data_IF_921962241233
#
_entry.id   IF_921962241233
#
_cell.length_a   1.000
_cell.length_b   1.000
_cell.length_c   1.000
_cell.angle_alpha   90.00
_cell.angle_beta   90.00
_cell.angle_gamma   90.00
#
_symmetry.space_group_name_H-M   'P 1'
#
loop_
_entity.id
_entity.type
_entity.pdbx_description
1 polymer ?
#
# COMPACT_ATOMS: atom_id res chain seq x y z
N UNK A 1 39.78 -29.69 98.09
CA UNK A 1 41.01 -29.73 97.30
C UNK A 1 40.92 -28.54 96.35
N UNK A 2 42.05 -27.80 97.16
CA UNK A 2 42.68 -26.29 96.47
C UNK A 2 43.63 -26.67 95.09
N UNK A 3 44.22 -27.45 95.44
CA UNK A 3 45.53 -27.85 94.35
C UNK A 3 45.05 -29.51 93.84
N UNK A 4 45.62 -29.80 92.82
CA UNK A 4 45.50 -31.25 92.54
C UNK A 4 46.30 -31.14 90.76
N UNK A 5 47.78 -31.79 90.92
CA UNK A 5 48.89 -31.60 90.03
C UNK A 5 49.49 -32.94 89.62
N UNK A 6 49.15 -33.35 88.66
CA UNK A 6 50.59 -34.35 88.66
C UNK A 6 52.50 -33.82 87.68
N UNK A 7 53.17 -34.37 88.25
CA UNK A 7 54.35 -33.42 88.76
C UNK A 7 55.52 -34.52 88.11
N UNK A 8 56.61 -33.93 87.41
CA UNK A 8 57.63 -34.81 87.42
C UNK A 8 58.22 -34.47 88.34
N UNK A 9 58.70 -35.59 89.54
CA UNK A 9 59.49 -35.36 90.73
C UNK A 9 60.85 -36.17 90.66
N UNK A 10 62.06 -35.89 90.81
CA UNK A 10 63.30 -36.65 91.09
C UNK A 10 62.80 -37.08 92.14
N UNK A 11 62.62 -38.46 92.39
CA UNK A 11 62.70 -39.31 93.19
C UNK A 11 64.02 -40.31 93.60
N UNK A 12 64.84 -39.79 94.58
CA UNK A 12 65.82 -40.81 94.90
C UNK A 12 67.07 -41.08 93.33
N UNK A 13 67.26 -40.15 92.37
CA UNK A 13 67.94 -40.01 91.60
C UNK A 13 66.99 -40.27 90.03
N UNK A 14 65.67 -40.50 90.46
CA UNK A 14 65.08 -41.26 89.33
C UNK A 14 64.08 -40.45 88.97
N UNK A 15 63.36 -40.05 87.68
CA UNK A 15 62.22 -38.97 87.58
C UNK A 15 61.01 -39.93 87.61
N UNK A 16 59.85 -39.51 88.74
CA UNK A 16 58.56 -40.20 88.60
C UNK A 16 57.56 -38.90 88.38
N UNK A 17 56.44 -39.50 87.56
CA UNK A 17 55.21 -38.64 87.54
C UNK A 17 54.50 -38.65 88.72
N UNK A 18 54.22 -38.45 89.98
CA UNK A 18 53.48 -38.23 91.10
C UNK A 18 52.54 -37.38 91.21
N UNK A 19 51.70 -37.17 92.18
CA UNK A 19 49.99 -36.63 92.05
C UNK A 19 50.68 -35.84 93.63
N UNK A 20 50.41 -34.45 93.14
CA UNK A 20 50.48 -33.47 94.69
C UNK A 20 49.02 -33.03 94.61
N UNK A 21 48.12 -33.66 95.71
CA UNK A 21 46.72 -32.77 95.87
C UNK A 21 47.48 -31.66 97.64
N UNK A 22 46.51 -30.34 97.10
CA UNK A 22 46.91 -29.42 98.35
C UNK A 22 45.22 -29.39 98.40
N UNK A 23 44.91 -29.91 100.27
CA UNK A 23 43.44 -29.18 100.90
C UNK A 23 43.76 -28.62 101.87
N UNK A 24 43.29 -27.78 101.99
CA UNK A 24 43.00 -26.48 103.05
C UNK A 24 42.10 -27.71 104.22
N UNK A 25 42.14 -27.69 105.45
CA UNK A 25 41.36 -28.19 106.20
C UNK A 25 40.49 -27.19 106.79
N UNK A 26 39.60 -27.89 107.99
CA UNK A 26 39.70 -26.98 108.74
C UNK A 26 39.41 -27.79 110.37
N UNK A 27 40.22 -27.80 111.02
CA UNK A 27 40.33 -28.92 112.73
C UNK A 27 39.43 -28.58 113.10
N UNK A 28 38.47 -29.54 114.06
CA UNK A 28 37.70 -29.18 114.81
C UNK A 28 37.71 -28.11 115.90
N UNK A 29 38.91 -27.65 116.13
CA UNK A 29 39.12 -26.40 117.26
C UNK A 29 39.06 -25.45 116.72
N UNK A 30 38.68 -24.80 115.34
CA UNK A 30 38.60 -23.89 114.47
C UNK A 30 39.87 -23.43 113.83
N UNK A 31 41.41 -24.09 114.23
CA UNK A 31 41.94 -23.55 113.45
C UNK A 31 42.19 -24.56 112.12
N UNK A 32 42.43 -23.45 111.37
CA UNK A 32 42.83 -24.03 110.01
C UNK A 32 43.98 -25.16 109.66
N UNK A 33 44.13 -25.69 109.27
CA UNK A 33 45.40 -26.77 108.62
C UNK A 33 45.45 -26.90 106.94
N UNK A 34 46.68 -26.61 106.58
CA UNK A 34 47.13 -27.14 104.99
C UNK A 34 47.58 -28.53 105.13
N UNK A 35 46.76 -29.42 104.47
CA UNK A 35 47.75 -30.69 104.25
C UNK A 35 47.59 -31.30 102.69
N UNK A 36 49.09 -31.30 102.66
CA UNK A 36 49.72 -31.54 101.38
C UNK A 36 50.06 -33.03 101.13
N UNK A 37 49.80 -33.52 99.87
CA UNK A 37 50.11 -34.82 100.11
C UNK A 37 50.40 -35.42 99.05
N UNK A 38 51.80 -36.12 98.65
CA UNK A 38 52.39 -36.79 97.44
C UNK A 38 51.67 -38.40 97.26
N UNK A 39 51.58 -38.53 95.77
CA UNK A 39 50.65 -39.84 95.81
C UNK A 39 51.22 -40.70 94.50
N UNK A 40 51.57 -41.89 94.34
CA UNK A 40 52.05 -42.52 92.77
C UNK A 40 50.30 -43.42 92.31
N UNK A 41 50.40 -43.04 91.19
CA UNK A 41 49.18 -43.54 90.35
C UNK A 41 49.37 -45.31 90.12
N UNK A 42 51.14 -45.30 89.90
CA UNK A 42 51.72 -46.76 89.46
C UNK A 42 51.65 -47.65 90.87
N UNK A 43 51.61 -46.84 92.03
CA UNK A 43 51.87 -47.13 93.44
C UNK A 43 50.86 -47.10 94.45
N UNK A 44 49.72 -47.43 94.51
CA UNK A 44 48.59 -47.41 95.46
C UNK A 44 49.33 -47.42 97.16
N UNK A 45 49.99 -47.72 97.41
CA UNK A 45 50.66 -47.87 98.55
C UNK A 45 51.72 -46.50 98.91
N UNK A 46 51.83 -46.01 98.30
CA UNK A 46 52.57 -44.42 97.80
C UNK A 46 51.62 -43.62 98.13
N UNK A 47 51.90 -43.51 99.70
CA UNK A 47 51.26 -41.66 100.20
C UNK A 47 51.72 -41.16 101.44
N UNK A 48 52.14 -40.11 101.09
CA UNK A 48 53.19 -39.18 101.62
C UNK A 48 52.17 -38.12 102.14
N UNK A 49 52.63 -37.59 103.30
CA UNK A 49 51.81 -36.39 103.80
C UNK A 49 52.65 -35.64 104.46
N UNK A 50 52.17 -34.19 104.82
CA UNK A 50 52.39 -33.52 105.97
C UNK A 50 50.88 -32.56 105.78
N UNK A 51 50.75 -32.36 107.58
CA UNK A 51 49.41 -30.91 107.40
C UNK A 51 50.51 -30.50 108.27
N UNK A 52 49.85 -29.31 108.26
CA UNK A 52 50.94 -27.90 108.85
C UNK A 52 49.45 -27.16 109.70
N UNK A 53 49.62 -27.04 110.62
CA UNK A 53 48.63 -25.95 111.55
C UNK A 53 49.40 -24.74 111.53
N UNK A 54 48.71 -23.43 111.81
CA UNK A 54 49.15 -22.02 112.47
C UNK A 54 50.70 -22.17 112.91
N UNK A 55 50.51 -23.18 114.06
CA UNK A 55 51.51 -22.95 114.87
C UNK A 55 52.92 -23.83 114.42
N UNK A 56 52.35 -24.76 113.55
CA UNK A 56 53.92 -25.67 113.26
C UNK A 56 54.16 -24.57 112.11
N UNK A 57 53.59 -23.70 110.91
CA UNK A 57 53.75 -22.77 110.36
C UNK A 57 55.19 -21.78 110.98
N UNK A 58 54.72 -21.07 112.07
CA UNK A 58 55.57 -20.65 112.43
C UNK A 58 56.83 -21.26 112.70
N UNK A 59 57.24 -21.98 112.96
CA UNK A 59 58.49 -22.70 113.16
C UNK A 59 59.06 -23.29 111.67
N UNK A 60 58.36 -23.64 110.40
CA UNK A 60 58.72 -23.75 109.35
C UNK A 60 59.11 -22.16 108.55
N UNK A 61 58.41 -21.37 108.90
CA UNK A 61 58.70 -20.26 108.56
C UNK A 61 59.79 -19.78 109.29
N UNK A 62 60.27 -19.68 110.33
CA UNK A 62 61.60 -19.29 111.04
C UNK A 62 62.57 -19.87 110.44
N UNK A 63 62.85 -21.11 110.40
CA UNK A 63 63.63 -22.37 110.00
C UNK A 63 64.41 -22.36 108.30
N UNK A 64 62.88 -21.73 107.55
CA UNK A 64 63.25 -21.77 105.94
C UNK A 64 63.27 -20.06 105.99
N UNK A 65 63.40 -18.98 106.36
CA UNK A 65 63.18 -17.92 106.25
C UNK A 65 61.54 -17.06 105.53
N UNK A 66 60.88 -18.03 105.48
CA UNK A 66 59.72 -17.53 104.33
C UNK A 66 59.39 -16.11 105.10
N UNK A 67 58.69 -15.18 104.01
CA UNK A 67 58.79 -13.46 104.27
C UNK A 67 56.66 -13.41 104.48
N UNK A 68 56.20 -14.67 103.96
CA UNK A 68 54.80 -14.51 103.27
C UNK A 68 53.73 -14.97 105.26
N UNK A 69 52.35 -14.86 105.29
CA UNK A 69 52.12 -15.31 106.19
C UNK A 69 51.20 -16.65 106.01
N UNK A 70 50.75 -17.32 107.14
CA UNK A 70 50.21 -19.03 106.50
C UNK A 70 48.59 -18.21 105.87
N UNK A 71 47.85 -17.45 105.98
CA UNK A 71 47.17 -17.06 104.79
C UNK A 71 47.29 -16.87 103.54
N UNK A 72 48.80 -16.81 103.11
CA UNK A 72 49.49 -16.63 101.46
C UNK A 72 49.99 -18.38 101.43
N UNK A 73 50.44 -19.10 102.11
CA UNK A 73 51.23 -19.93 102.10
C UNK A 73 50.70 -21.31 101.34
N UNK A 74 49.13 -21.30 101.01
CA UNK A 74 48.50 -22.28 100.76
C UNK A 74 48.62 -22.13 99.00
N UNK A 75 48.89 -21.01 98.57
CA UNK A 75 48.67 -20.06 96.89
C UNK A 75 50.34 -19.75 97.13
N UNK A 76 51.04 -19.56 97.51
CA UNK A 76 52.64 -19.39 97.11
C UNK A 76 53.41 -21.31 97.20
N UNK A 77 52.91 -22.07 97.78
CA UNK A 77 53.24 -23.64 97.14
C UNK A 77 52.61 -23.66 95.46
N UNK A 78 51.17 -23.44 95.41
CA UNK A 78 50.44 -23.83 94.18
C UNK A 78 51.16 -22.86 93.20
N UNK A 79 51.18 -21.54 93.54
CA UNK A 79 52.37 -20.72 92.03
C UNK A 79 53.61 -21.95 91.79
N UNK A 80 54.32 -22.26 93.12
CA UNK A 80 55.36 -22.63 93.32
C UNK A 80 55.63 -24.46 92.28
N UNK A 81 54.23 -24.91 92.14
CA UNK A 81 54.05 -25.99 92.09
C UNK A 81 53.19 -26.19 90.36
N UNK A 82 52.88 -24.70 89.88
CA UNK A 82 53.00 -24.43 88.28
C UNK A 82 53.76 -23.48 87.67
N UNK A 83 54.69 -23.41 88.35
CA UNK A 83 56.24 -22.89 87.63
C UNK A 83 57.08 -24.15 87.49
N UNK A 84 56.53 -25.20 88.25
CA UNK A 84 57.76 -26.10 88.26
C UNK A 84 56.90 -27.42 86.83
N UNK A 85 55.60 -26.99 86.92
CA UNK A 85 54.97 -27.89 85.60
C UNK A 85 54.77 -27.49 84.26
N UNK A 86 54.99 -26.04 84.44
CA UNK A 86 55.45 -25.43 83.41
C UNK A 86 56.91 -25.55 82.47
N UNK A 87 57.83 -25.66 83.59
CA UNK A 87 59.24 -26.42 83.00
C UNK A 87 59.20 -27.51 82.67
N UNK A 88 58.43 -28.66 83.47
CA UNK A 88 58.35 -29.71 83.31
C UNK A 88 58.72 -30.62 81.33
N UNK A 89 58.24 -29.64 80.34
CA UNK A 89 58.28 -29.62 79.13
C UNK A 89 59.58 -29.20 78.73
N UNK A 90 60.21 -28.51 79.35
CA UNK A 90 61.52 -27.83 78.57
C UNK A 90 62.89 -29.07 79.17
N UNK A 91 63.93 -28.74 77.64
CA UNK A 91 65.02 -29.75 77.79
C UNK A 91 66.12 -29.31 78.92
N UNK A 92 66.13 -28.72 79.70
CA UNK A 92 66.97 -27.62 80.81
C UNK A 92 65.71 -26.97 81.65
N UNK A 93 65.20 -27.63 82.38
CA UNK A 93 64.09 -27.23 83.28
C UNK A 93 65.08 -26.63 84.58
N UNK A 94 64.59 -25.50 84.68
CA UNK A 94 65.55 -24.59 86.23
C UNK A 94 64.46 -25.01 87.65
N UNK A 95 63.59 -24.95 87.20
CA UNK A 95 62.72 -25.22 88.19
C UNK A 95 62.00 -26.52 88.26
N UNK A 96 62.80 -27.59 89.43
CA UNK A 96 61.95 -28.86 89.62
C UNK A 96 61.65 -29.47 91.21
N UNK A 97 60.97 -29.93 91.12
CA UNK A 97 60.60 -31.04 92.30
C UNK A 97 61.53 -32.35 92.63
N UNK A 98 61.96 -32.17 94.04
CA UNK A 98 62.55 -33.62 94.40
C UNK A 98 61.99 -33.94 95.72
N UNK A 99 62.01 -35.49 95.82
CA UNK A 99 61.28 -36.18 96.56
C UNK A 99 62.96 -37.18 97.30
N UNK A 100 62.82 -37.16 98.62
CA UNK A 100 64.10 -38.28 98.96
C UNK A 100 63.50 -38.78 100.20
N UNK A 101 63.00 -40.41 100.61
CA UNK A 101 62.96 -40.64 101.54
C UNK A 101 64.17 -40.57 103.11
N UNK A 102 63.89 -40.23 104.00
CA UNK A 102 64.63 -40.70 105.06
C UNK A 102 65.35 -41.99 105.50
N UNK A 103 66.74 -41.85 105.67
CA UNK A 103 67.70 -43.35 105.67
C UNK A 103 67.53 -43.51 106.92
N UNK A 104 67.12 -42.61 108.07
CA UNK A 104 67.69 -42.42 109.48
C UNK A 104 66.40 -42.68 110.09
N UNK A 105 65.28 -41.84 109.92
CA UNK A 105 64.02 -41.83 110.50
C UNK A 105 63.30 -43.06 109.53
N UNK A 106 62.79 -43.72 110.00
CA UNK A 106 61.21 -44.83 109.33
C UNK A 106 60.29 -43.32 108.63
N UNK A 107 59.49 -44.06 107.64
CA UNK A 107 58.05 -43.32 107.29
C UNK A 107 58.13 -42.18 107.14
N UNK A 108 59.31 -41.47 106.82
CA UNK A 108 59.68 -39.74 106.60
C UNK A 108 60.32 -39.72 105.12
N UNK A 109 59.88 -38.51 104.28
CA UNK A 109 60.33 -38.12 103.43
C UNK A 109 60.69 -36.81 103.24
N UNK A 110 61.52 -36.27 102.98
CA UNK A 110 61.95 -34.69 102.32
C UNK A 110 61.05 -34.50 100.81
N UNK A 111 60.24 -33.55 100.45
CA UNK A 111 59.86 -32.94 99.18
C UNK A 111 60.57 -31.87 99.40
N UNK A 112 61.25 -31.09 98.08
CA UNK A 112 61.86 -30.21 98.09
C UNK A 112 61.43 -29.51 96.81
N UNK A 113 61.06 -28.41 96.94
CA UNK A 113 61.11 -27.43 95.38
C UNK A 113 61.94 -26.59 94.96
N UNK A 114 63.17 -26.84 94.09
CA UNK A 114 64.33 -26.49 93.88
C UNK A 114 64.56 -25.42 92.28
N UNK A 115 65.43 -24.58 92.27
CA UNK A 115 65.44 -24.18 91.38
C UNK A 115 67.28 -23.93 91.03
N UNK A 116 67.64 -24.61 89.41
CA UNK A 116 68.88 -25.09 89.34
C UNK A 116 69.02 -23.43 88.57
N UNK A 117 70.44 -22.66 89.34
CA UNK A 117 70.93 -21.68 89.17
C UNK A 117 72.33 -22.06 88.09
N UNK A 118 72.99 -21.38 87.52
CA UNK A 118 74.18 -21.29 86.88
C UNK A 118 75.38 -21.96 87.82
N UNK A 119 75.20 -21.85 88.97
CA UNK A 119 76.24 -22.40 90.35
C UNK A 119 75.90 -23.19 91.70
N UNK A 120 74.54 -23.42 91.41
CA UNK A 120 73.64 -24.31 92.20
C UNK A 120 72.14 -24.60 92.51
N UNK A 121 71.86 -25.59 92.89
CA UNK A 121 70.65 -25.47 92.77
C UNK A 121 69.84 -24.50 94.45
N UNK A 122 69.06 -23.85 94.18
CA UNK A 122 68.51 -22.60 95.57
C UNK A 122 67.17 -23.20 96.07
N UNK A 123 67.00 -23.46 97.39
CA UNK A 123 65.56 -24.48 97.60
C UNK A 123 64.49 -23.35 97.85
N UNK A 124 63.50 -23.46 97.18
CA UNK A 124 62.34 -22.54 97.61
C UNK A 124 61.63 -22.60 98.34
N UNK A 125 61.40 -24.21 98.79
CA UNK A 125 60.55 -24.63 99.88
C UNK A 125 61.03 -26.05 100.29
N UNK A 126 60.78 -26.82 101.15
CA UNK A 126 61.26 -28.04 101.95
C UNK A 126 60.72 -28.48 103.17
N UNK A 127 59.44 -29.44 102.86
CA UNK A 127 58.74 -29.85 103.75
C UNK A 127 58.85 -31.31 103.81
N UNK A 128 59.02 -32.04 104.99
CA UNK A 128 58.95 -33.04 105.92
C UNK A 128 57.70 -34.04 105.74
N UNK A 129 57.30 -35.02 104.81
CA UNK A 129 55.97 -35.63 104.71
C UNK A 129 56.29 -36.91 105.25
N UNK A 130 55.37 -37.46 106.07
CA UNK A 130 55.25 -39.14 106.77
C UNK A 130 54.42 -39.92 105.76
N UNK A 131 54.55 -40.98 105.34
CA UNK A 131 53.89 -42.06 105.40
C UNK A 131 52.83 -42.18 105.83
N UNK A 132 51.53 -42.65 105.34
CA UNK A 132 50.55 -42.97 105.66
C UNK A 132 50.57 -44.18 106.20
N UNK A 133 50.22 -44.24 107.35
CA UNK A 133 49.45 -45.54 108.31
C UNK A 133 48.46 -45.84 107.75
N UNK A 134 48.08 -47.47 108.29
CA UNK A 134 47.41 -48.61 107.71
C UNK A 134 45.84 -48.37 107.95
N UNK A 135 45.56 -46.89 108.60
CA UNK A 135 44.22 -46.33 108.77
C UNK A 135 44.26 -45.31 107.72
N UNK A 136 44.85 -44.09 107.63
CA UNK A 136 45.22 -42.85 107.00
C UNK A 136 44.60 -43.12 105.61
N UNK A 137 45.71 -44.89 105.44
CA UNK A 137 45.54 -45.11 103.85
C UNK A 137 44.51 -45.78 103.38
N UNK A 138 43.71 -46.36 104.05
CA UNK A 138 42.51 -47.24 104.00
C UNK A 138 41.29 -46.27 103.30
N UNK A 139 41.28 -45.18 104.50
CA UNK A 139 40.83 -43.93 104.25
C UNK A 139 40.86 -43.03 102.76
N UNK A 140 41.84 -42.80 102.49
CA UNK A 140 41.88 -42.24 101.20
C UNK A 140 41.82 -42.99 100.21
N UNK A 141 41.90 -44.42 100.33
CA UNK A 141 41.61 -45.51 98.76
C UNK A 141 40.03 -45.69 98.90
N UNK A 142 39.66 -46.13 100.00
CA UNK A 142 38.16 -45.59 99.57
C UNK A 142 37.35 -44.42 99.39
N UNK A 143 37.80 -43.12 99.80
CA UNK A 143 37.57 -42.06 99.50
C UNK A 143 38.04 -41.85 97.64
N UNK A 144 39.05 -42.49 97.30
CA UNK A 144 39.38 -42.34 95.78
C UNK A 144 38.16 -43.29 95.37
N UNK A 145 38.11 -44.97 95.70
CA UNK A 145 37.64 -45.37 95.57
C UNK A 145 35.86 -45.03 94.89
N UNK A 146 35.52 -44.65 95.73
CA UNK A 146 34.36 -44.10 95.83
C UNK A 146 34.03 -42.77 94.76
N UNK A 147 34.65 -41.74 94.73
CA UNK A 147 35.12 -40.82 93.97
C UNK A 147 35.45 -41.83 92.19
N UNK A 148 36.04 -42.51 92.45
CA UNK A 148 36.30 -43.16 90.74
C UNK A 148 34.86 -43.85 90.38
N UNK A 149 34.04 -44.53 91.40
CA UNK A 149 32.44 -45.19 91.30
C UNK A 149 31.82 -44.78 90.74
N UNK A 150 31.46 -42.95 90.82
CA UNK A 150 31.00 -42.18 90.58
C UNK A 150 30.98 -41.81 89.08
N UNK A 151 32.29 -41.48 89.27
CA UNK A 151 32.85 -40.58 87.71
C UNK A 151 32.12 -42.36 86.54
N UNK A 152 32.79 -43.07 86.83
CA UNK A 152 32.68 -44.51 85.85
C UNK A 152 30.72 -44.27 85.55
N UNK A 153 30.31 -45.03 86.68
CA UNK A 153 28.59 -44.19 86.40
C UNK A 153 27.99 -43.18 85.87
N UNK A 154 28.68 -42.15 85.96
CA UNK A 154 28.49 -40.89 84.99
C UNK A 154 28.65 -40.64 83.27
N UNK A 155 29.64 -42.08 83.29
CA UNK A 155 30.31 -41.89 82.25
C UNK A 155 29.66 -42.82 81.26
N UNK A 156 29.14 -44.10 82.02
CA UNK A 156 28.01 -44.85 81.42
C UNK A 156 26.99 -44.61 81.07
N UNK A 157 26.59 -43.09 82.09
CA UNK A 157 24.99 -42.59 81.35
C UNK A 157 25.82 -42.11 80.21
N UNK A 158 26.07 -40.62 80.31
CA UNK A 158 26.59 -40.62 78.95
C UNK A 158 26.97 -41.18 77.61
N UNK A 159 27.48 -42.18 77.68
CA UNK A 159 27.63 -43.08 76.49
C UNK A 159 26.93 -43.87 76.33
N UNK A 160 25.63 -44.22 77.48
CA UNK A 160 24.30 -44.78 76.63
C UNK A 160 23.31 -43.64 75.75
N UNK A 161 23.38 -42.29 76.21
CA UNK A 161 23.21 -41.26 76.06
C UNK A 161 23.21 -40.78 74.63
N UNK A 162 24.48 -40.96 74.36
CA UNK A 162 25.33 -40.68 73.23
C UNK A 162 24.66 -41.74 72.32
N UNK A 163 24.76 -43.02 72.32
CA UNK A 163 24.43 -44.31 71.67
C UNK A 163 22.76 -44.13 71.13
N UNK A 164 22.42 -44.02 72.20
CA UNK A 164 20.46 -43.81 71.78
C UNK A 164 20.67 -42.46 70.36
N UNK A 165 21.35 -41.08 70.98
CA UNK A 165 21.46 -40.04 69.78
C UNK A 165 21.93 -40.41 68.54
N UNK A 166 22.75 -41.44 68.22
CA UNK A 166 23.38 -41.66 67.63
C UNK A 166 22.69 -42.74 66.46
N UNK A 167 21.81 -43.68 67.59
CA UNK A 167 21.27 -44.53 67.24
C UNK A 167 19.49 -43.77 66.03
N UNK A 168 19.05 -42.67 67.24
CA UNK A 168 18.13 -42.01 66.37
C UNK A 168 18.63 -41.13 65.02
N UNK A 169 19.47 -40.76 65.12
CA UNK A 169 20.11 -39.70 64.37
C UNK A 169 20.47 -40.94 62.83
N UNK A 170 20.65 -41.68 62.99
CA UNK A 170 21.08 -42.99 62.26
C UNK A 170 19.74 -43.48 61.61
N UNK A 171 18.97 -43.53 62.34
CA UNK A 171 17.37 -43.40 61.54
C UNK A 171 16.72 -42.59 60.87
N UNK A 172 16.67 -41.71 61.15
CA UNK A 172 16.57 -40.25 60.46
C UNK A 172 17.42 -39.89 59.39
N UNK A 173 18.46 -40.38 59.05
CA UNK A 173 18.89 -39.94 57.85
C UNK A 173 19.10 -41.02 56.76
N UNK A 174 18.43 -42.13 57.39
CA UNK A 174 18.49 -43.54 56.35
C UNK A 174 16.85 -43.29 56.17
N UNK A 175 15.73 -42.71 56.58
CA UNK A 175 14.20 -42.33 56.24
C UNK A 175 14.66 -40.90 55.11
N UNK A 176 15.53 -40.00 55.75
CA UNK A 176 15.74 -38.93 54.71
C UNK A 176 16.11 -39.16 53.23
N UNK A 177 17.51 -40.21 53.27
CA UNK A 177 17.78 -40.76 52.16
C UNK A 177 16.82 -41.68 51.28
N UNK A 178 15.99 -42.62 51.97
CA UNK A 178 15.15 -42.88 51.16
C UNK A 178 13.73 -42.38 50.52
N UNK A 179 13.65 -41.05 51.24
CA UNK A 179 12.79 -40.49 50.66
C UNK A 179 12.90 -39.70 49.67
N UNK A 180 14.33 -38.91 49.16
CA UNK A 180 15.10 -38.12 48.73
C UNK A 180 15.42 -39.13 47.15
N UNK A 181 16.18 -40.34 47.76
CA UNK A 181 15.94 -41.57 46.33
C UNK A 181 14.57 -41.51 45.70
N UNK A 182 13.43 -41.82 46.32
CA UNK A 182 11.97 -41.65 45.80
C UNK A 182 11.95 -40.41 45.12
N UNK A 183 12.03 -39.42 45.51
CA UNK A 183 11.48 -38.07 44.89
C UNK A 183 12.90 -37.61 43.88
N UNK A 184 14.09 -38.16 43.87
CA UNK A 184 14.93 -38.46 42.45
C UNK A 184 14.38 -39.06 41.32
N UNK A 185 14.03 -40.09 41.60
CA UNK A 185 13.69 -41.16 40.84
C UNK A 185 12.03 -40.45 40.34
N UNK A 186 10.89 -39.53 40.46
CA UNK A 186 9.96 -39.39 40.32
C UNK A 186 9.86 -38.03 39.37
N UNK A 187 11.12 -37.52 39.77
CA UNK A 187 11.50 -36.62 39.24
C UNK A 187 12.01 -36.33 37.86
N UNK A 188 12.94 -37.85 37.98
CA UNK A 188 13.21 -38.14 36.51
C UNK A 188 12.48 -38.76 35.65
N UNK A 189 11.39 -39.21 36.21
CA UNK A 189 10.12 -39.47 35.53
C UNK A 189 9.13 -38.49 34.52
N UNK A 190 9.12 -37.56 35.87
CA UNK A 190 8.44 -36.25 34.46
C UNK A 190 9.34 -35.84 33.86
N UNK A 191 10.68 -35.69 33.94
CA UNK A 191 11.64 -35.26 32.93
C UNK A 191 11.85 -36.09 32.10
N UNK A 192 12.13 -37.18 32.18
CA UNK A 192 11.89 -37.91 30.72
C UNK A 192 10.48 -38.43 29.57
N UNK A 193 9.09 -38.11 30.94
CA UNK A 193 7.71 -38.03 30.07
C UNK A 193 8.33 -36.29 29.28
N UNK A 194 8.68 -35.19 30.53
CA UNK A 194 8.68 -34.11 29.83
C UNK A 194 9.32 -34.25 27.95
N UNK A 195 10.69 -34.64 27.76
CA UNK A 195 11.24 -34.76 26.81
C UNK A 195 10.57 -35.41 25.89
N UNK A 196 9.85 -36.55 26.05
CA UNK A 196 9.20 -37.56 25.10
C UNK A 196 7.97 -36.45 24.61
N UNK A 197 7.21 -35.76 24.89
CA UNK A 197 6.48 -34.90 24.96
C UNK A 197 6.86 -33.35 23.97
N UNK A 198 7.93 -33.28 24.56
CA UNK A 198 8.91 -32.42 23.40
C UNK A 198 9.28 -32.66 22.21
N UNK A 199 9.67 -34.27 21.84
CA UNK A 199 9.77 -34.71 20.54
C UNK A 199 8.70 -34.96 19.70
N UNK A 200 7.60 -35.32 20.33
CA UNK A 200 5.70 -34.80 20.05
C UNK A 200 5.84 -34.13 19.33
N UNK A 201 5.70 -32.81 20.13
CA UNK A 201 5.42 -31.46 19.55
C UNK A 201 6.72 -30.87 18.73
N UNK A 202 7.32 -31.09 18.66
CA UNK A 202 8.65 -30.68 17.46
C UNK A 202 8.34 -31.97 16.57
N UNK A 203 7.60 -32.94 16.25
CA UNK A 203 7.49 -33.71 15.17
C UNK A 203 6.42 -33.43 14.25
N UNK A 204 5.54 -32.70 15.80
CA UNK A 204 4.17 -32.29 14.90
C UNK A 204 3.84 -30.66 14.33
N UNK A 205 5.06 -30.08 14.81
CA UNK A 205 5.41 -29.12 14.60
C UNK A 205 5.80 -29.26 13.02
N UNK A 206 7.22 -29.98 12.73
CA UNK A 206 7.43 -30.42 11.51
C UNK A 206 6.66 -30.79 10.61
N UNK A 207 5.71 -31.85 10.83
CA UNK A 207 4.65 -32.00 10.07
C UNK A 207 3.54 -30.85 9.40
N UNK A 208 3.10 -30.01 10.32
CA UNK A 208 1.95 -28.71 9.83
C UNK A 208 2.93 -27.71 9.54
N UNK A 209 4.57 -27.53 9.40
CA UNK A 209 5.31 -26.86 8.79
C UNK A 209 5.35 -27.28 7.13
N UNK A 210 5.51 -28.76 7.02
CA UNK A 210 5.16 -29.17 5.53
C UNK A 210 4.04 -29.79 5.10
N UNK A 211 2.85 -29.91 5.65
CA UNK A 211 1.65 -29.65 5.37
C UNK A 211 1.36 -27.79 4.74
N UNK A 212 1.93 -27.18 5.54
CA UNK A 212 1.55 -25.69 5.21
C UNK A 212 2.53 -24.82 4.06
N UNK A 213 3.56 -25.60 3.67
CA UNK A 213 4.87 -25.21 2.91
C UNK A 213 3.94 -26.61 1.46
N UNK A 214 3.83 -27.38 1.48
CA UNK A 214 2.71 -28.03 0.52
C UNK A 214 1.72 -27.37 -0.25
N UNK A 215 0.81 -27.29 0.71
CA UNK A 215 -0.57 -26.28 0.24
C UNK A 215 -0.36 -24.87 -0.47
N UNK A 216 0.65 -24.26 0.21
CA UNK A 216 1.26 -22.90 -0.19
C UNK A 216 1.45 -23.16 -1.69
N UNK A 217 2.64 -24.29 -1.78
CA UNK A 217 3.08 -24.60 -3.26
C UNK A 217 1.87 -24.98 -4.19
N UNK A 218 1.14 -25.41 -3.63
CA UNK A 218 -0.59 -26.08 -4.40
C UNK A 218 -1.24 -25.03 -5.12
N UNK A 219 -1.60 -23.66 -4.01
CA UNK A 219 -2.14 -22.49 -4.47
C UNK A 219 -1.19 -21.56 -5.22
N UNK A 220 0.23 -21.54 -4.71
CA UNK A 220 1.26 -21.17 -5.85
C UNK A 220 0.77 -21.58 -7.56
N UNK A 221 1.14 -22.44 -7.20
CA UNK A 221 1.10 -23.62 -9.00
C UNK A 221 -0.80 -23.16 -9.55
N UNK A 222 -1.65 -23.56 -8.93
CA UNK A 222 -2.65 -22.81 -9.37
C UNK A 222 -2.82 -21.45 -9.52
N UNK A 223 -2.14 -20.68 -8.75
CA UNK A 223 -2.27 -18.98 -9.22
C UNK A 223 -1.46 -18.96 -10.85
N UNK A 224 -0.75 -19.52 -10.90
CA UNK A 224 0.37 -18.91 -11.79
C UNK A 224 -0.65 -20.18 -13.15
N UNK A 225 -1.45 -21.11 -12.87
CA UNK A 225 -1.46 -21.50 -14.20
C UNK A 225 -3.08 -20.69 -14.41
N UNK A 226 -3.84 -20.22 -13.44
CA UNK A 226 -4.92 -19.59 -13.67
C UNK A 226 -4.66 -18.37 -14.56
N UNK A 227 -3.10 -17.48 -14.11
CA UNK A 227 -2.88 -16.36 -14.65
C UNK A 227 -1.81 -16.70 -15.95
N UNK A 228 -1.22 -17.77 -16.30
CA UNK A 228 -0.93 -18.12 -17.69
C UNK A 228 -2.56 -17.87 -18.56
N UNK A 229 -3.57 -18.65 -18.03
CA UNK A 229 -4.74 -18.96 -18.93
C UNK A 229 -5.35 -17.44 -18.98
N UNK A 230 -5.26 -16.46 -18.00
CA UNK A 230 -5.52 -15.25 -18.03
C UNK A 230 -4.86 -14.26 -19.06
N UNK A 231 -3.39 -14.70 -19.02
CA UNK A 231 -2.49 -13.72 -20.05
C UNK A 231 -2.83 -14.41 -21.56
N UNK A 232 -3.16 -15.71 -22.04
CA UNK A 232 -3.03 -16.14 -23.28
C UNK A 232 -4.72 -15.80 -23.26
N UNK A 233 -5.44 -15.39 -22.56
CA UNK A 233 -6.81 -15.57 -23.19
C UNK A 233 -6.87 -13.38 -23.37
N UNK A 234 -6.46 -12.82 -22.57
CA UNK A 234 -6.11 -11.36 -23.14
C UNK A 234 -4.95 -10.77 -24.33
N UNK A 235 -4.29 -11.67 -24.73
CA UNK A 235 -3.44 -11.69 -25.53
C UNK A 235 -4.40 -12.05 -27.15
N UNK A 236 -4.92 -13.13 -26.66
CA UNK A 236 -5.86 -13.68 -28.05
C UNK A 236 -7.46 -12.71 -28.40
N UNK A 237 -7.39 -11.90 -26.87
CA UNK A 237 -8.89 -10.82 -26.97
C UNK A 237 -7.73 -9.43 -27.98
N UNK A 238 -6.84 -9.23 -27.57
CA UNK A 238 -5.84 -8.06 -27.94
C UNK A 238 -5.74 -8.47 -29.49
N UNK A 239 -5.34 -10.09 -30.00
CA UNK A 239 -5.03 -10.22 -31.38
C UNK A 239 -6.30 -10.04 -32.10
N UNK A 240 -7.15 -10.30 -31.78
CA UNK A 240 -8.67 -10.15 -32.15
C UNK A 240 -9.19 -8.66 -32.56
N UNK A 241 -9.36 -8.24 -31.56
CA UNK A 241 -9.57 -6.33 -31.42
C UNK A 241 -8.79 -5.62 -32.56
N UNK A 242 -7.54 -6.39 -32.39
CA UNK A 242 -6.66 -5.64 -33.64
C UNK A 242 -7.08 -5.78 -34.90
N UNK A 243 -7.10 -7.18 -35.26
CA UNK A 243 -7.66 -7.76 -36.33
C UNK A 243 -9.11 -7.03 -36.87
N UNK A 244 -10.32 -6.97 -36.03
CA UNK A 244 -11.30 -5.85 -36.51
C UNK A 244 -11.29 -4.94 -36.26
N UNK A 245 -9.98 -4.23 -36.09
CA UNK A 245 -9.81 -2.39 -36.14
C UNK A 245 -9.09 -2.22 -37.45
N UNK A 246 -8.38 -3.27 -38.24
CA UNK A 246 -7.58 -3.22 -39.05
C UNK A 246 -9.14 -3.58 -40.10
N UNK A 247 -9.32 -4.91 -40.10
CA UNK A 247 -10.56 -4.75 -40.85
C UNK A 247 -11.55 -3.62 -41.26
N UNK A 248 -11.91 -2.79 -40.05
CA UNK A 248 -12.94 -1.93 -39.83
C UNK A 248 -12.30 -0.62 -40.66
N UNK A 249 -11.04 -0.51 -40.41
CA UNK A 249 -10.35 1.28 -40.98
C UNK A 249 -9.87 0.11 -42.44
N UNK A 250 -10.49 -0.77 -42.79
CA UNK A 250 -10.05 -1.28 -44.49
C UNK A 250 -11.83 -1.05 -44.73
N UNK A 251 -12.59 -1.61 -44.80
CA UNK A 251 -13.61 -0.94 -45.06
C UNK A 251 -14.17 0.85 -44.71
N UNK A 252 -13.65 1.03 -43.86
CA UNK A 252 -13.59 3.02 -43.59
C UNK A 252 -13.24 3.78 -44.89
N UNK A 253 -12.33 3.01 -45.51
CA UNK A 253 -11.34 3.77 -46.29
C UNK A 253 -11.55 3.08 -47.56
N UNK A 254 -12.38 1.67 -47.91
CA UNK A 254 -12.90 1.43 -48.75
C UNK A 254 -14.27 2.36 -48.82
N UNK A 255 -15.12 2.61 -48.13
CA UNK A 255 -16.44 3.47 -48.07
C UNK A 255 -15.93 5.30 -48.56
N UNK A 256 -14.40 5.62 -47.74
CA UNK A 256 -14.24 6.57 -48.23
C UNK A 256 -13.49 6.96 -49.55
N UNK A 257 -13.22 5.95 -50.33
CA UNK A 257 -12.39 6.51 -51.63
C UNK A 257 -13.61 6.16 -52.54
N UNK A 258 -14.64 5.42 -52.42
CA UNK A 258 -15.67 5.26 -53.25
C UNK A 258 -16.47 6.80 -52.76
N UNK A 259 -16.97 6.86 -51.96
CA UNK A 259 -17.61 8.49 -51.93
C UNK A 259 -16.70 9.52 -52.22
N UNK A 260 -15.64 9.83 -52.32
CA UNK A 260 -14.64 10.85 -52.92
C UNK A 260 -14.69 10.44 -54.26
N UNK A 261 -14.70 9.23 -55.16
CA UNK A 261 -14.91 9.36 -56.17
C UNK A 261 -16.35 9.42 -56.59
N UNK A 262 -17.32 9.36 -56.02
CA UNK A 262 -18.78 9.70 -56.22
C UNK A 262 -18.57 11.29 -55.92
N UNK A 263 -18.25 11.79 -55.21
CA UNK A 263 -18.20 13.44 -55.00
C UNK A 263 -17.89 13.91 -56.47
N UNK A 264 -16.23 13.83 -56.95
CA UNK A 264 -15.63 13.74 -58.01
C UNK A 264 -16.75 13.65 -58.73
N UNK A 265 -17.09 12.48 -59.47
CA UNK A 265 -17.91 12.47 -60.82
C UNK A 265 -19.18 13.22 -61.05
N UNK A 266 -19.65 13.68 -59.27
CA UNK A 266 -21.22 14.73 -59.31
C UNK A 266 -20.45 16.02 -60.26
N UNK A 267 -19.22 16.23 -59.37
CA UNK A 267 -18.77 17.49 -59.25
C UNK A 267 -18.49 17.86 -60.37
N UNK A 268 -17.72 16.73 -61.52
CA UNK A 268 -17.33 16.95 -62.74
C UNK A 268 -18.73 16.93 -63.66
N UNK A 269 -19.74 16.02 -63.58
CA UNK A 269 -21.29 16.33 -63.44
C UNK A 269 -22.01 17.92 -63.70
N UNK A 270 -21.98 18.64 -62.18
CA UNK A 270 -22.06 19.79 -62.11
C UNK A 270 -21.47 20.78 -63.17
N UNK A 271 -20.27 20.97 -63.11
CA UNK A 271 -19.37 21.41 -63.98
C UNK A 271 -19.70 21.46 -65.75
N UNK A 272 -19.89 19.69 -66.40
CA UNK A 272 -20.53 20.24 -67.43
C UNK A 272 -21.97 20.18 -67.41
N UNK A 273 -23.10 20.20 -66.49
CA UNK A 273 -24.11 20.85 -66.44
C UNK A 273 -23.65 22.43 -66.39
N UNK A 274 -22.95 22.83 -65.43
CA UNK A 274 -23.16 24.91 -65.61
C UNK A 274 -22.43 25.33 -66.73
N UNK A 275 -21.67 24.91 -67.42
CA UNK A 275 -21.31 25.18 -68.79
C UNK A 275 -22.26 24.66 -69.58
N UNK A 276 -23.58 23.74 -69.84
CA UNK A 276 -24.31 23.72 -70.15
C UNK A 276 -25.26 24.90 -70.25
N UNK A 277 -25.66 25.13 -68.83
CA UNK A 277 -26.53 26.21 -68.32
C UNK A 277 -25.71 27.80 -68.94
N UNK A 278 -24.32 27.99 -69.05
CA UNK A 278 -24.19 29.30 -69.21
C UNK A 278 -24.34 29.64 -70.64
N UNK A 279 -23.77 27.94 -71.74
CA UNK A 279 -24.35 28.33 -73.03
C UNK A 279 -25.39 28.44 -73.64
N UNK A 280 -26.63 27.85 -72.73
CA UNK A 280 -27.80 28.06 -73.15
C UNK A 280 -28.29 30.17 -72.31
N UNK A 281 -27.41 29.99 -71.72
CA UNK A 281 -28.12 31.78 -71.32
C UNK A 281 -27.35 32.23 -72.01
N UNK A 282 -26.15 32.09 -72.46
CA UNK A 282 -25.81 32.96 -73.81
C UNK A 282 -26.84 33.05 -75.26
N UNK A 283 -27.16 31.40 -75.54
CA UNK A 283 -28.10 31.41 -76.56
C UNK A 283 -29.88 32.07 -76.14
N UNK A 284 -29.70 31.93 -74.68
CA UNK A 284 -30.94 33.22 -74.62
C UNK A 284 -31.19 34.41 -75.07
N UNK A 285 -30.18 35.06 -74.45
CA UNK A 285 -29.70 36.69 -74.83
C UNK A 285 -29.38 36.65 -75.75
N UNK A 286 -28.67 35.79 -77.24
CA UNK A 286 -28.84 36.05 -78.37
C UNK A 286 -29.74 36.20 -78.81
N UNK A 287 -30.84 35.48 -78.53
CA UNK A 287 -32.35 34.73 -79.07
C UNK A 287 -32.96 36.71 -78.43
N UNK A 288 -32.79 36.92 -77.45
CA UNK A 288 -33.61 38.00 -77.10
C UNK A 288 -32.88 39.45 -77.50
N UNK A 289 -31.87 39.59 -78.05
CA UNK A 289 -30.95 40.35 -78.64
C UNK A 289 -31.40 40.41 -80.31
N UNK A 290 -31.86 39.00 -81.16
CA UNK A 290 -32.67 39.17 -82.29
C UNK A 290 -34.29 39.47 -82.15
N UNK A 291 -34.90 39.37 -80.55
CA UNK A 291 -36.48 39.34 -80.76
C UNK A 291 -36.60 40.74 -81.08
N UNK A 292 -35.47 41.84 -79.88
CA UNK A 292 -35.68 42.89 -79.61
C UNK A 292 -35.50 43.90 -81.02
N UNK A 293 -34.27 43.06 -81.93
CA UNK A 293 -34.21 44.04 -82.69
C UNK A 293 -35.08 43.82 -84.05
N UNK A 294 -35.90 42.74 -84.15
CA UNK A 294 -36.54 42.68 -85.03
C UNK A 294 -38.22 43.18 -84.42
N UNK A 295 -38.45 43.41 -83.42
CA UNK A 295 -39.48 44.27 -83.10
C UNK A 295 -39.30 45.73 -83.22
N UNK A 296 -37.73 46.04 -83.07
CA UNK A 296 -37.52 47.22 -83.41
C UNK A 296 -37.90 47.74 -84.90
N UNK A 297 -37.04 46.83 -85.69
CA UNK A 297 -37.31 46.80 -87.23
C UNK A 297 -39.27 46.97 -87.68
N UNK A 298 -39.87 45.90 -87.05
CA UNK A 298 -41.13 45.74 -87.01
C UNK A 298 -41.88 47.29 -86.65
N UNK A 299 -41.59 47.88 -85.69
CA UNK A 299 -41.66 49.18 -85.33
C UNK A 299 -41.88 50.18 -86.28
N UNK A 300 -40.15 50.22 -86.86
CA UNK A 300 -39.82 50.95 -88.24
C UNK A 300 -40.79 50.87 -89.32
N UNK A 301 -41.07 49.60 -89.95
CA UNK A 301 -41.45 49.33 -90.71
C UNK A 301 -43.19 49.52 -90.78
N UNK A 302 -43.84 49.28 -89.24
CA UNK A 302 -45.11 50.00 -88.94
C UNK A 302 -44.81 51.81 -89.04
N UNK A 303 -44.15 52.57 -88.46
CA UNK A 303 -44.23 53.95 -88.70
C UNK A 303 -43.87 54.41 -89.90
N UNK A 304 -43.64 53.55 -90.94
CA UNK A 304 -43.27 53.84 -92.33
C UNK A 304 -44.81 53.31 -93.13
N UNK A 305 -45.17 52.98 -92.84
CA UNK A 305 -46.35 52.58 -92.82
C UNK A 305 -47.81 53.76 -92.93
N UNK A 306 -47.40 53.98 -91.81
CA UNK A 306 -48.02 55.27 -91.00
C UNK A 306 -47.91 56.23 -91.91
N UNK A 307 -46.20 56.51 -92.38
CA UNK A 307 -46.82 58.01 -93.24
C UNK A 307 -46.64 57.76 -94.43
N UNK A 308 -46.40 56.64 -94.72
CA UNK A 308 -47.36 55.94 -96.49
C UNK A 308 -48.77 56.43 -96.25
N UNK A 309 -49.33 56.13 -95.41
CA UNK A 309 -50.70 56.02 -95.36
C UNK A 309 -51.12 57.45 -95.31
N UNK A 310 -50.73 58.43 -94.08
CA UNK A 310 -50.73 59.90 -94.43
C UNK A 310 -50.35 60.37 -95.88
N UNK A 311 -49.76 60.27 -96.78
CA UNK A 311 -49.58 60.76 -97.73
C UNK A 311 -50.63 60.35 -98.49
N UNK A 312 -50.87 59.16 -98.85
CA UNK A 312 -52.38 58.84 -99.60
C UNK A 312 -53.71 59.27 -99.27
N UNK A 313 -53.66 59.65 -98.03
CA UNK A 313 -55.02 60.12 -97.38
C UNK A 313 -54.73 61.65 -98.31
N UNK A 314 -53.62 62.51 -97.87
CA UNK A 314 -53.72 64.11 -98.44
C UNK A 314 -53.97 63.54 -99.86
N UNK A 315 -53.16 62.68 -100.51
CA UNK A 315 -53.23 62.74 -102.04
C UNK A 315 -54.92 62.06 -102.80
N UNK A 316 -55.71 61.73 -101.76
CA UNK A 316 -57.10 61.28 -101.88
C UNK A 316 -58.22 62.78 -101.63
N UNK A 317 -57.56 63.68 -100.54
CA UNK A 317 -58.33 64.63 -100.48
C UNK A 317 -58.33 65.94 -101.81
N UNK A 318 -56.88 65.83 -102.30
CA UNK A 318 -56.44 66.86 -103.93
C UNK A 318 -57.54 66.36 -105.31
N UNK A 319 -57.46 64.68 -105.17
CA UNK A 319 -58.44 64.70 -106.18
C UNK A 319 -59.90 64.57 -105.84
N UNK A 320 -60.22 64.64 -104.71
CA UNK A 320 -61.88 65.09 -104.61
C UNK A 320 -62.18 66.52 -104.43
N UNK A 321 -60.88 67.17 -104.54
CA UNK A 321 -60.90 68.89 -104.86
C UNK A 321 -61.04 69.00 -106.49
N UNK A 322 -60.57 68.27 -106.85
CA UNK A 322 -60.26 68.21 -108.45
C UNK A 322 -61.63 67.75 -109.08
N UNK A 323 -62.54 67.10 -108.53
CA UNK A 323 -63.51 66.41 -109.18
C UNK A 323 -64.52 67.39 -108.91
N UNK A 324 -64.43 67.90 -107.73
CA UNK A 324 -65.74 68.84 -107.50
C UNK A 324 -65.35 69.99 -108.28
N UNK A 325 -64.22 70.38 -109.20
CA UNK A 325 -64.15 71.73 -110.23
C UNK A 325 -64.37 71.23 -111.36
N UNK A 326 -64.67 70.42 -111.33
CA UNK A 326 -65.41 69.49 -112.87
C UNK A 326 -66.98 69.63 -112.96
N UNK A 327 -67.57 69.13 -111.98
CA UNK A 327 -68.82 69.23 -111.90
C UNK A 327 -69.41 70.78 -112.04
N UNK A 328 -68.64 71.68 -111.31
CA UNK A 328 -69.41 72.80 -111.63
C UNK A 328 -69.03 73.48 -112.97
N UNK A 329 -68.05 73.35 -114.05
CA UNK A 329 -67.75 73.32 -115.17
C UNK A 329 -69.16 72.80 -115.71
N UNK A 330 -69.33 71.37 -115.68
CA UNK A 330 -70.11 70.65 -116.98
C UNK A 330 -72.22 70.92 -116.23
N UNK A 331 -71.99 71.83 -114.83
CA UNK A 331 -73.20 72.74 -114.78
C UNK A 331 -73.90 73.82 -115.62
N UNK A 332 -72.44 74.47 -115.75
CA UNK A 332 -72.66 75.65 -116.74
C UNK A 332 -72.64 75.65 -117.66
N UNK A 333 -71.87 74.29 -118.95
CA UNK A 333 -72.37 74.01 -119.78
C UNK A 333 -73.81 73.31 -120.51
N UNK A 334 -74.59 73.19 -119.64
CA UNK A 334 -75.28 72.38 -119.27
C UNK A 334 -76.86 73.97 -119.44
N UNK A 335 -76.45 74.71 -118.44
CA UNK A 335 -77.01 76.29 -118.51
C UNK A 335 -76.78 77.15 -119.66
N UNK A 336 -76.19 77.06 -120.43
CA UNK A 336 -75.59 78.10 -121.76
C UNK A 336 -76.53 77.21 -122.56
N UNK A 337 -76.40 75.89 -123.08
CA UNK A 337 -77.19 74.95 -123.75
C UNK A 337 -78.41 75.36 -123.61
N UNK A 338 -78.86 75.45 -122.54
CA UNK A 338 -80.33 75.69 -122.77
C UNK A 338 -80.90 77.18 -122.87
N UNK A 339 -80.05 78.18 -122.73
CA UNK A 339 -80.23 79.51 -123.38
C UNK A 339 -80.22 79.77 -124.96
N UNK A 340 -79.97 78.74 -125.80
CA UNK A 340 -79.65 78.38 -126.94
C UNK A 340 -80.98 77.99 -127.55
N UNK A 341 -81.59 76.81 -126.72
CA UNK A 341 -82.67 76.46 -127.18
C UNK A 341 -83.41 77.33 -126.88
N UNK A 342 -83.98 78.41 -126.28
CA UNK A 342 -85.11 79.74 -126.17
C UNK A 342 -84.74 80.44 -126.85
N UNK A 343 -83.63 80.55 -127.51
CA UNK A 343 -83.79 81.55 -128.87
C UNK A 343 -83.92 80.92 -130.01
N UNK A 344 -83.86 79.90 -130.32
CA UNK A 344 -84.21 78.92 -131.88
C UNK A 344 -85.76 79.33 -131.26
N UNK A 345 -86.34 78.57 -130.47
CA UNK A 345 -87.72 78.37 -130.44
C UNK A 345 -88.59 79.48 -130.67
N UNK A 346 -88.02 80.42 -130.15
CA UNK A 346 -88.44 82.03 -129.96
C UNK A 346 -88.53 82.79 -131.66
N UNK A 347 -87.62 82.29 -132.60
CA UNK A 347 -87.34 82.80 -133.75
C UNK A 347 -87.93 81.99 -134.91
N UNK A 348 -89.08 81.35 -134.74
CA UNK A 348 -89.84 80.50 -135.63
C UNK A 348 -91.37 80.52 -135.62
N UNK A 349 -91.65 80.97 -134.95
CA UNK A 349 -93.26 81.05 -134.62
C UNK A 349 -94.10 82.18 -134.31
N UNK A 350 -93.01 83.29 -135.11
CA UNK A 350 -93.73 85.15 -135.55
C UNK A 350 -93.97 84.77 -136.99
N UNK A 351 -94.76 85.06 -137.29
CA UNK A 351 -95.70 85.01 -138.71
C UNK A 351 -95.43 84.15 -139.60
N UNK A 352 -96.40 83.52 -140.04
CA UNK A 352 -97.20 83.54 -141.57
C UNK A 352 -98.51 83.22 -141.39
N UNK A 353 -99.52 84.07 -141.82
CA UNK A 353 -100.52 84.31 -141.87
C UNK A 353 -101.69 84.67 -142.94
N UNK A 354 -102.84 83.46 -143.51
CA UNK A 354 -103.55 83.62 -144.91
C UNK A 354 -102.66 83.61 -145.83
N UNK A 355 -103.57 83.51 -147.07
CA UNK A 355 -105.00 83.02 -147.72
C UNK A 355 -104.91 82.09 -148.78
N UNK A 356 -105.63 81.75 -149.44
CA UNK A 356 -106.69 80.88 -149.12
C UNK A 356 -107.11 79.82 -150.33
N UNK A 357 -108.01 78.79 -149.97
CA UNK A 357 -108.62 78.05 -150.86
C UNK A 357 -110.00 76.83 -150.90
N UNK A 358 -111.07 77.10 -151.42
CA UNK A 358 -111.73 75.66 -152.00
C UNK A 358 -112.56 75.77 -152.73
N UNK A 359 -113.12 74.35 -153.23
CA UNK A 359 -113.94 73.90 -153.68
C UNK A 359 -114.02 74.40 -155.51
N UNK A 360 -114.21 73.43 -156.32
CA UNK A 360 -114.00 73.77 -157.92
C UNK A 360 -113.23 74.57 -158.60
N UNK A 361 -112.31 75.07 -159.88
CA UNK A 361 -112.97 73.88 -160.42
C UNK A 361 -111.85 73.72 -162.08
N UNK A 362 -111.37 72.43 -162.27
CA UNK A 362 -110.38 72.73 -163.63
C UNK A 362 -109.24 73.22 -163.80
N UNK A 363 -108.15 72.76 -164.63
CA UNK A 363 -107.64 71.48 -165.37
C UNK A 363 -107.12 71.85 -165.98
N UNK A 364 -105.57 70.66 -167.08
CA UNK A 364 -104.71 70.51 -167.35
C UNK A 364 -103.51 71.10 -166.68
N UNK A 365 -102.32 70.36 -166.33
CA UNK A 365 -101.11 70.04 -167.54
C UNK A 365 -100.38 71.03 -168.04
N UNK A 366 -99.09 71.32 -168.13
CA UNK A 366 -98.24 69.81 -168.45
C UNK A 366 -96.92 70.16 -168.21
N UNK A 367 -95.77 69.07 -168.08
CA UNK A 367 -94.21 69.20 -169.05
C UNK A 367 -93.53 69.54 -168.24
N UNK A 368 -92.12 69.27 -167.82
CA UNK A 368 -91.75 68.03 -168.77
C UNK A 368 -90.49 67.46 -167.94
N UNK A 369 -90.35 66.20 -167.96
CA UNK A 369 -88.95 65.43 -167.87
C UNK A 369 -87.92 65.46 -166.58
N UNK A 370 -86.93 64.29 -166.00
CA UNK A 370 -86.93 62.94 -166.65
C UNK A 370 -86.41 62.00 -165.68
N UNK A 371 -87.07 60.48 -165.57
CA UNK A 371 -87.16 59.23 -165.06
C UNK A 371 -86.16 58.88 -163.78
N UNK A 372 -85.87 57.58 -163.74
CA UNK A 372 -85.73 56.66 -163.86
C UNK A 372 -86.31 55.81 -162.49
N UNK A 373 -86.64 54.45 -162.77
CA UNK A 373 -86.88 53.15 -161.18
C UNK A 373 -86.10 53.14 -159.86
N UNK A 374 -86.35 52.30 -159.13
CA UNK A 374 -87.58 51.33 -159.13
C UNK A 374 -87.61 50.39 -157.84
N UNK A 375 -88.71 49.62 -158.04
CA UNK A 375 -89.05 48.78 -156.84
C UNK A 375 -88.21 47.86 -156.70
N UNK A 376 -87.72 47.11 -155.73
CA UNK A 376 -87.82 45.00 -154.95
C UNK A 376 -87.33 45.41 -153.50
N UNK A 377 -87.81 44.50 -152.51
CA UNK A 377 -87.83 43.44 -151.86
C UNK A 377 -86.58 43.32 -150.58
N UNK A 378 -87.23 42.63 -149.30
CA UNK A 378 -87.05 41.51 -148.63
C UNK A 378 -85.68 41.67 -147.88
N UNK A 379 -86.02 41.02 -146.30
CA UNK A 379 -85.01 40.22 -145.74
C UNK A 379 -83.74 40.56 -145.14
N UNK A 380 -83.63 39.87 -143.93
CA UNK A 380 -84.05 39.74 -142.84
C UNK A 380 -82.82 39.56 -141.61
N UNK A 381 -83.71 39.31 -140.39
CA UNK A 381 -82.92 37.73 -139.46
C UNK A 381 -81.70 37.78 -139.56
N UNK A 382 -80.51 37.08 -138.56
CA UNK A 382 -80.64 37.54 -137.48
C UNK A 382 -79.30 38.12 -136.48
N UNK A 383 -78.90 38.30 -135.17
CA UNK A 383 -78.37 37.43 -134.12
C UNK A 383 -77.67 36.44 -133.87
N UNK A 384 -76.85 36.42 -133.39
CA UNK A 384 -75.67 35.65 -132.93
C UNK A 384 -74.22 36.16 -134.04
N UNK A 385 -73.21 35.53 -133.54
CA UNK A 385 -72.67 35.71 -132.15
C UNK A 385 -70.77 35.18 -132.42
N UNK A 386 -69.96 35.94 -131.60
CA UNK A 386 -68.30 35.44 -131.85
C UNK A 386 -67.77 36.96 -132.85
N UNK A 387 -66.80 37.01 -132.56
CA UNK A 387 -65.59 37.65 -133.20
C UNK A 387 -65.50 37.74 -134.87
N UNK A 388 -65.18 38.52 -135.42
CA UNK A 388 -63.46 38.80 -135.75
C UNK A 388 -63.51 39.78 -136.55
N UNK A 389 -63.62 41.07 -135.71
CA UNK A 389 -62.77 41.37 -134.78
C UNK A 389 -61.21 42.28 -135.64
N UNK A 390 -60.89 42.76 -136.80
CA UNK A 390 -60.71 43.44 -137.13
C UNK A 390 -60.59 44.90 -136.64
N UNK A 391 -59.90 45.92 -136.58
CA UNK A 391 -58.76 46.10 -137.16
C UNK A 391 -57.51 47.07 -136.12
N UNK A 392 -56.89 46.25 -135.44
CA UNK A 392 -55.60 45.50 -135.76
C UNK A 392 -54.41 46.23 -136.25
N UNK A 393 -53.55 46.44 -135.96
CA UNK A 393 -51.97 46.53 -136.32
C UNK A 393 -51.88 47.91 -137.25
N UNK A 394 -50.46 48.40 -137.41
CA UNK A 394 -49.35 47.29 -137.42
C UNK A 394 -47.93 48.76 -136.65
N UNK A 395 -47.28 47.87 -135.32
CA UNK A 395 -46.03 47.35 -135.85
C UNK A 395 -45.26 48.88 -134.69
N UNK A 396 -43.93 49.25 -134.14
CA UNK A 396 -43.00 47.85 -133.68
C UNK A 396 -42.22 48.40 -132.42
N UNK A 397 -41.73 47.23 -131.81
CA UNK A 397 -40.66 47.01 -131.05
C UNK A 397 -40.97 47.51 -129.68
N UNK A 398 -40.03 47.32 -128.64
CA UNK A 398 -39.79 45.83 -128.24
C UNK A 398 -39.45 45.61 -126.56
N UNK A 399 -39.51 45.21 -125.79
CA UNK A 399 -38.79 44.71 -124.56
C UNK A 399 -38.82 45.68 -123.64
N UNK A 400 -38.73 45.82 -121.93
CA UNK A 400 -38.19 44.32 -121.46
C UNK A 400 -39.17 44.12 -120.56
N UNK A 401 -39.51 42.70 -120.54
CA UNK A 401 -39.84 41.85 -119.30
C UNK A 401 -39.04 41.04 -119.21
N UNK A 402 -39.22 40.14 -117.82
CA UNK A 402 -39.98 40.26 -116.78
C UNK A 402 -39.20 39.46 -115.78
N UNK A 403 -39.65 39.85 -114.54
CA UNK A 403 -39.18 38.42 -113.51
C UNK A 403 -39.04 37.88 -113.76
N UNK A 404 -38.24 36.75 -113.19
CA UNK A 404 -38.60 35.43 -112.34
C UNK A 404 -37.19 35.05 -110.68
N UNK A 405 -38.26 35.07 -109.87
CA UNK A 405 -37.52 34.36 -108.28
C UNK A 405 -35.86 34.74 -108.05
#
# INVERSE_FOLDING_TARGET
>A
MFYSGRHLVSFEGKNRNLNIDIELGCSSDLKKDLEIRLTDDDDFYFLYSIRITVDEFTEIKQQQGLLINFDEFEQKVADLLCICSQEEAIESPKYGLRFSRNTEERDCGLLQIVEATNFKYLHHLSLTLYAADDEKLKLFLASRLKKHKVLVQVSLIFQAESDAIIKQLNQSVSELTSSLKSAEEGTKLIIDEFQAFKVECSAKEINLQAENEFAIRELQSKHDEVKTKLEESLSKEKDLASQIQEELQKDFKSRLDLALSNNKNLRDHQSVLQTRIEALQEKIKSTETENISLTEEIKNVRSQLDTTNRAYDLQTEVVNQLQSKISMLEENMITKGKQILELENSLTKEHEQKVIGHKFTLHKLFLNFESVFGIYFNIAVFIYFLTYATFSLERISTAIKSLVK
#
